data_IF_607516074912
#
_entry.id   IF_607516074912
#
_cell.length_a   1.000
_cell.length_b   1.000
_cell.length_c   1.000
_cell.angle_alpha   90.00
_cell.angle_beta   90.00
_cell.angle_gamma   90.00
#
_symmetry.space_group_name_H-M   'P 1'
#
loop_
_entity.id
_entity.type
_entity.pdbx_description
1 polymer ?
#
# COMPACT_ATOMS: atom_id res chain seq x y z
N UNK A 1 -28.61 0.09 -9.55
CA UNK A 1 -28.15 1.50 -10.28
C UNK A 1 -26.59 1.02 -10.42
N UNK A 2 -26.11 1.79 -11.60
CA UNK A 2 -25.02 0.87 -11.27
C UNK A 2 -23.70 1.72 -11.23
N UNK A 3 -22.90 0.43 -10.57
CA UNK A 3 -21.41 1.19 -10.33
C UNK A 3 -20.78 1.32 -11.51
N UNK A 4 -20.32 2.74 -10.76
CA UNK A 4 -18.93 3.62 -11.48
C UNK A 4 -18.12 4.47 -10.91
N UNK A 5 -17.81 4.40 -9.55
CA UNK A 5 -17.14 5.52 -8.52
C UNK A 5 -15.62 5.13 -8.72
N UNK A 6 -15.22 4.82 -9.87
CA UNK A 6 -13.86 4.61 -10.38
C UNK A 6 -13.12 5.54 -11.01
N UNK A 7 -12.00 5.51 -11.59
CA UNK A 7 -11.41 6.40 -12.50
C UNK A 7 -12.12 6.04 -13.90
N UNK A 8 -12.31 7.28 -14.48
CA UNK A 8 -13.19 7.61 -16.06
C UNK A 8 -11.94 6.67 -16.82
N UNK A 9 -12.11 5.44 -17.46
CA UNK A 9 -11.17 4.82 -18.22
C UNK A 9 -10.49 5.75 -19.45
N UNK A 10 -9.35 5.89 -19.59
CA UNK A 10 -8.25 6.30 -20.39
C UNK A 10 -8.95 6.51 -21.95
N UNK A 11 -9.57 5.32 -22.60
CA UNK A 11 -10.02 5.55 -23.96
C UNK A 11 -11.16 6.30 -23.87
N UNK A 12 -12.36 6.21 -22.71
CA UNK A 12 -13.66 7.23 -22.91
C UNK A 12 -13.01 8.32 -22.74
N UNK A 13 -11.94 9.13 -21.53
CA UNK A 13 -11.49 10.36 -21.60
C UNK A 13 -10.50 10.55 -23.01
N UNK A 14 -10.01 9.87 -23.86
CA UNK A 14 -9.19 10.77 -24.90
C UNK A 14 -10.66 10.77 -26.00
N UNK A 15 -11.57 9.98 -26.00
CA UNK A 15 -12.58 10.24 -26.85
C UNK A 15 -13.32 11.61 -26.42
N UNK A 16 -13.74 12.27 -25.65
CA UNK A 16 -14.45 13.20 -24.62
C UNK A 16 -13.48 14.21 -24.87
N UNK A 17 -12.28 14.35 -24.71
CA UNK A 17 -11.18 15.29 -25.06
C UNK A 17 -11.27 16.16 -26.76
N UNK A 18 -11.44 15.03 -27.75
CA UNK A 18 -11.41 15.24 -28.55
C UNK A 18 -12.95 16.55 -29.64
N UNK A 19 -13.98 16.16 -28.71
CA UNK A 19 -15.45 17.51 -28.96
C UNK A 19 -14.87 18.44 -27.66
N UNK A 20 -13.72 18.52 -26.76
CA UNK A 20 -13.81 19.51 -26.04
C UNK A 20 -13.63 20.75 -26.24
N UNK A 21 -13.95 21.88 -25.86
CA UNK A 21 -13.42 23.16 -26.39
C UNK A 21 -11.49 23.41 -26.10
N UNK A 22 -10.66 24.31 -26.50
CA UNK A 22 -9.35 24.21 -26.60
C UNK A 22 -9.08 25.10 -25.00
N UNK A 23 -9.62 25.96 -24.66
CA UNK A 23 -9.71 26.75 -23.00
C UNK A 23 -9.75 25.60 -22.01
N UNK A 24 -10.74 24.44 -22.00
CA UNK A 24 -11.40 23.14 -21.25
C UNK A 24 -10.03 22.60 -21.38
N UNK A 25 -9.10 21.90 -22.35
CA UNK A 25 -7.99 21.52 -21.97
C UNK A 25 -6.84 21.82 -21.59
N UNK A 26 -6.54 23.50 -21.82
CA UNK A 26 -5.93 23.94 -21.23
C UNK A 26 -5.69 24.59 -19.62
N UNK A 27 -7.03 24.43 -18.95
CA UNK A 27 -7.29 24.28 -17.66
C UNK A 27 -7.51 23.35 -17.29
N UNK A 28 -7.61 22.34 -17.80
CA UNK A 28 -7.63 20.75 -17.26
C UNK A 28 -6.19 20.26 -16.93
N UNK A 29 -4.93 20.64 -18.03
CA UNK A 29 -3.94 20.54 -17.99
C UNK A 29 -2.95 20.62 -16.49
N UNK A 30 -2.87 21.75 -15.62
CA UNK A 30 -2.66 22.43 -14.44
C UNK A 30 -3.27 21.79 -13.50
N UNK A 31 -4.83 21.31 -13.55
CA UNK A 31 -5.47 20.64 -12.66
C UNK A 31 -5.03 19.29 -12.47
N UNK A 32 -4.88 18.00 -13.42
CA UNK A 32 -4.22 17.10 -13.70
C UNK A 32 -2.86 17.35 -12.86
N UNK A 33 -1.93 17.95 -13.13
CA UNK A 33 -0.76 18.60 -12.47
C UNK A 33 -0.79 18.32 -10.56
N UNK A 34 -1.48 19.53 -10.63
CA UNK A 34 -2.13 19.77 -9.13
C UNK A 34 -2.40 18.37 -8.40
N UNK A 35 -3.33 17.88 -8.79
CA UNK A 35 -4.27 16.76 -8.77
C UNK A 35 -3.14 15.24 -8.20
N UNK A 36 -2.11 14.87 -9.11
CA UNK A 36 -0.99 14.14 -9.07
C UNK A 36 -0.11 14.37 -8.27
N UNK A 37 0.40 15.68 -7.91
CA UNK A 37 1.39 16.13 -7.14
C UNK A 37 0.94 15.89 -6.11
N UNK A 38 -0.59 16.19 -5.29
CA UNK A 38 -1.46 16.24 -4.00
C UNK A 38 -1.32 14.95 -3.86
N UNK A 39 -1.96 13.77 -4.71
CA UNK A 39 -1.82 12.21 -4.41
C UNK A 39 -0.29 11.91 -3.86
N UNK A 40 0.68 12.50 -4.88
CA UNK A 40 2.13 12.12 -4.12
C UNK A 40 2.61 12.53 -3.09
N UNK A 41 2.28 13.58 -2.61
CA UNK A 41 2.78 14.69 -1.09
C UNK A 41 1.89 13.09 0.14
N UNK A 42 0.60 12.92 -0.83
CA UNK A 42 -0.07 12.60 0.67
C UNK A 42 0.26 10.92 0.69
N UNK A 43 0.72 10.35 -0.32
CA UNK A 43 1.46 8.81 -0.53
C UNK A 43 2.81 9.11 0.71
N UNK A 44 3.09 10.03 0.20
CA UNK A 44 4.68 10.12 1.08
C UNK A 44 4.41 10.45 2.25
N UNK A 45 3.60 11.16 2.84
CA UNK A 45 2.97 11.55 4.75
C UNK A 45 2.42 10.27 4.98
N UNK A 46 1.77 9.23 4.15
CA UNK A 46 1.45 8.17 4.44
C UNK A 46 2.54 6.81 4.72
N UNK A 47 3.69 7.33 4.12
CA UNK A 47 4.67 6.37 4.14
C UNK A 47 5.37 6.78 5.43
N UNK A 48 5.43 7.84 5.36
CA UNK A 48 6.06 8.51 7.50
C UNK A 48 5.03 8.30 8.15
N UNK A 49 4.18 8.05 8.11
CA UNK A 49 3.06 7.67 9.02
C UNK A 49 3.48 5.80 9.33
N UNK A 50 3.06 4.74 7.95
CA UNK A 50 4.02 3.60 8.07
C UNK A 50 4.90 3.26 8.51
N UNK A 51 6.24 4.27 8.63
CA UNK A 51 7.30 3.74 9.10
C UNK A 51 7.63 4.05 10.57
N UNK A 52 6.71 4.74 11.42
CA UNK A 52 6.15 5.01 12.70
C UNK A 52 5.69 3.97 13.00
N UNK A 53 4.43 3.35 12.33
CA UNK A 53 3.40 2.48 12.78
C UNK A 53 4.25 0.97 12.88
N UNK A 54 5.20 1.04 11.70
CA UNK A 54 6.19 -0.49 11.65
C UNK A 54 7.17 -0.48 13.15
N UNK A 55 7.78 0.43 13.20
CA UNK A 55 8.54 1.11 14.77
C UNK A 55 7.75 0.86 15.88
N UNK A 56 6.57 1.03 15.77
CA UNK A 56 5.50 0.94 17.34
C UNK A 56 5.14 -0.65 17.04
N UNK A 57 5.09 -1.72 15.91
CA UNK A 57 4.56 -2.32 16.10
C UNK A 57 5.78 -3.90 16.45
N UNK A 58 7.39 -3.01 16.11
CA UNK A 58 8.42 -4.30 16.59
C UNK A 58 8.78 -4.13 18.42
N UNK A 59 7.98 -2.65 18.88
CA UNK A 59 8.16 -2.58 20.45
C UNK A 59 6.87 -1.62 20.45
N UNK A 60 5.76 -2.46 21.00
CA UNK A 60 4.27 -1.92 21.28
C UNK A 60 4.31 -1.82 22.53
N UNK A 61 3.70 -0.24 23.03
CA UNK A 61 3.81 0.10 24.30
C UNK A 61 2.31 -0.75 25.02
N UNK A 62 2.85 -1.07 26.11
CA UNK A 62 1.82 -2.21 26.69
C UNK A 62 0.40 -2.00 26.46
N UNK A 63 -0.21 -0.03 26.17
CA UNK A 63 -1.39 0.49 26.74
C UNK A 63 -1.69 0.54 25.20
N UNK A 64 -1.06 0.33 23.89
CA UNK A 64 -1.75 0.29 22.63
C UNK A 64 -2.26 -0.71 22.17
N UNK A 65 -3.15 -0.83 21.47
CA UNK A 65 -3.86 -2.22 21.20
C UNK A 65 -2.73 -2.90 19.54
N UNK A 66 -2.73 -3.81 20.08
CA UNK A 66 -1.35 -4.14 18.57
C UNK A 66 -2.75 -4.79 17.58
N UNK A 67 -3.52 -4.78 17.54
CA UNK A 67 -4.91 -5.15 16.40
C UNK A 67 -4.55 -3.65 15.94
N UNK A 68 -5.52 -2.76 16.71
CA UNK A 68 -5.41 -1.48 15.70
C UNK A 68 -4.24 -1.06 15.04
N UNK A 69 -2.83 -1.30 15.25
CA UNK A 69 -2.01 -0.72 15.28
C UNK A 69 -1.83 -1.74 13.61
N UNK A 70 -1.86 -2.84 13.75
CA UNK A 70 -1.86 -3.65 12.45
C UNK A 70 -2.84 -3.47 11.34
N UNK A 71 -4.02 -2.89 11.60
CA UNK A 71 -5.20 -2.75 10.98
C UNK A 71 -4.79 -1.33 10.49
N UNK A 72 -4.81 -0.36 11.14
CA UNK A 72 -4.39 1.04 10.59
C UNK A 72 -3.15 0.66 9.45
N UNK A 73 -2.34 0.12 9.58
CA UNK A 73 -1.10 -0.01 9.09
C UNK A 73 -1.47 -0.99 7.78
N UNK A 74 -2.19 -1.71 7.54
CA UNK A 74 -2.87 -2.09 6.45
C UNK A 74 -3.71 -1.27 5.80
N UNK A 75 -4.23 -0.29 6.60
CA UNK A 75 -5.31 0.32 5.68
C UNK A 75 -4.32 1.87 4.89
N UNK A 76 -3.68 2.40 5.42
CA UNK A 76 -2.88 2.74 4.96
C UNK A 76 -1.85 2.49 3.54
N UNK A 77 -1.49 1.35 3.97
CA UNK A 77 -0.59 0.35 2.84
C UNK A 77 -1.16 0.66 1.74
N UNK A 78 -2.98 -0.30 1.63
CA UNK A 78 -3.98 -0.53 1.30
C UNK A 78 -4.01 0.91 0.40
N UNK A 79 -4.20 2.31 1.08
CA UNK A 79 -4.72 3.61 0.53
C UNK A 79 -3.22 4.03 -0.54
N UNK A 80 -2.48 4.10 -0.44
CA UNK A 80 -1.18 4.30 -1.10
C UNK A 80 -1.09 2.76 -2.31
N UNK A 81 -1.54 1.83 -1.80
CA UNK A 81 -1.20 1.29 -3.78
C UNK A 81 -2.86 1.49 -4.54
N UNK A 82 -3.92 1.97 -4.23
CA UNK A 82 -5.19 2.56 -4.71
C UNK A 82 -4.53 3.80 -5.38
N UNK A 83 -3.87 5.05 -4.51
CA UNK A 83 -3.52 6.13 -5.27
C UNK A 83 -2.51 6.37 -6.04
N UNK A 84 -1.85 5.32 -5.91
CA UNK A 84 -0.48 4.83 -7.35
C UNK A 84 -1.36 4.71 -8.40
N UNK A 85 -2.46 3.53 -8.23
CA UNK A 85 -3.49 3.27 -9.18
C UNK A 85 -3.88 5.00 -10.41
N UNK A 86 -4.12 5.63 -9.24
CA UNK A 86 -5.12 6.90 -9.57
C UNK A 86 -3.61 7.67 -10.07
N UNK A 87 -2.85 7.96 -9.64
CA UNK A 87 -1.88 8.59 -10.17
C UNK A 87 -1.70 8.12 -11.70
N UNK A 88 -0.84 6.91 -11.63
CA UNK A 88 -1.04 6.01 -13.12
C UNK A 88 -2.09 6.51 -14.26
N UNK A 89 -3.04 6.61 -13.77
CA UNK A 89 -4.04 7.09 -14.85
C UNK A 89 -4.27 8.39 -14.89
N UNK A 90 -4.04 9.26 -13.82
CA UNK A 90 -3.77 10.70 -14.07
C UNK A 90 -2.59 11.16 -14.76
N UNK A 91 -1.74 10.29 -15.12
CA UNK A 91 -0.73 10.63 -15.57
C UNK A 91 -0.65 10.12 -17.35
N UNK A 92 -1.77 9.33 -17.66
CA UNK A 92 -2.10 8.55 -18.73
C UNK A 92 -2.69 9.91 -19.37
N UNK A 93 -3.70 10.10 -18.81
CA UNK A 93 -4.74 11.46 -18.83
C UNK A 93 -3.68 12.66 -19.13
N UNK A 94 -3.03 12.88 -18.28
CA UNK A 94 -2.16 14.25 -18.60
C UNK A 94 -1.58 14.38 -20.07
N UNK A 95 -0.89 12.94 -20.28
CA UNK A 95 -0.06 12.60 -21.59
C UNK A 95 -1.18 13.16 -22.98
N UNK A 96 -2.28 12.37 -22.72
CA UNK A 96 -3.12 11.89 -24.11
C UNK A 96 -3.94 13.67 -23.88
N UNK A 97 -3.91 14.33 -23.13
CA UNK A 97 -4.38 15.92 -23.21
C UNK A 97 -3.59 16.78 -23.89
N UNK A 98 -1.99 16.69 -23.50
CA UNK A 98 -1.15 16.92 -24.47
C UNK A 98 -0.97 16.87 -25.41
N UNK A 99 -1.25 15.28 -26.07
CA UNK A 99 -1.35 14.93 -27.31
C UNK A 99 -2.20 15.42 -28.61
N UNK A 100 -3.43 15.45 -27.35
CA UNK A 100 -4.40 16.41 -28.55
C UNK A 100 -3.99 17.83 -28.32
N UNK A 101 -3.63 18.58 -27.46
CA UNK A 101 -3.37 20.02 -27.97
C UNK A 101 -2.06 20.16 -28.96
N UNK A 102 -1.01 19.30 -28.82
CA UNK A 102 -0.08 19.17 -29.77
C UNK A 102 -0.82 18.94 -31.10
N UNK A 103 -1.77 17.93 -31.77
CA UNK A 103 -2.68 17.82 -32.57
C UNK A 103 -3.59 19.23 -33.04
N UNK A 104 -4.10 19.49 -32.37
CA UNK A 104 -4.18 21.09 -32.61
C UNK A 104 -3.55 22.42 -32.72
N UNK A 105 -2.09 22.12 -32.68
CA UNK A 105 -1.21 23.74 -33.12
C UNK A 105 -1.12 24.23 -32.11
N UNK A 106 -1.77 23.44 -30.16
CA UNK A 106 -1.99 24.75 -29.61
C UNK A 106 -0.87 23.73 -28.43
N UNK A 107 0.67 23.51 -28.75
CA UNK A 107 1.23 22.98 -28.01
C UNK A 107 2.39 21.83 -28.88
N UNK A 108 3.66 22.85 -29.19
CA UNK A 108 4.80 22.46 -29.80
C UNK A 108 5.38 21.30 -29.19
N UNK A 109 5.28 20.36 -30.18
CA UNK A 109 5.85 18.60 -29.59
C UNK A 109 6.78 19.09 -28.70
N UNK A 110 7.95 19.78 -28.80
CA UNK A 110 8.94 19.69 -28.43
C UNK A 110 9.09 20.30 -26.65
N UNK A 111 8.25 21.30 -26.61
CA UNK A 111 7.69 21.93 -25.31
C UNK A 111 6.62 20.70 -24.40
N UNK A 112 6.19 19.65 -25.34
CA UNK A 112 5.50 18.90 -24.69
C UNK A 112 6.19 17.68 -24.10
N UNK A 113 7.27 17.69 -24.99
CA UNK A 113 8.09 16.16 -24.19
C UNK A 113 9.45 16.77 -23.09
N UNK A 114 9.74 18.28 -23.49
CA UNK A 114 10.50 19.00 -22.06
C UNK A 114 9.33 19.12 -20.81
N UNK A 115 8.03 19.12 -21.03
CA UNK A 115 7.20 19.50 -19.86
C UNK A 115 6.86 18.20 -19.40
N UNK A 116 6.67 17.19 -19.76
CA UNK A 116 6.40 15.61 -19.38
C UNK A 116 7.34 15.18 -18.69
N UNK A 117 8.80 15.55 -19.23
CA UNK A 117 9.78 14.90 -18.52
C UNK A 117 10.38 15.60 -17.63
N UNK A 118 10.38 16.57 -17.67
CA UNK A 118 10.49 17.48 -15.91
C UNK A 118 9.46 17.33 -14.91
N UNK A 119 8.12 17.29 -15.20
CA UNK A 119 7.13 16.97 -14.48
C UNK A 119 7.60 15.61 -13.60
N UNK A 120 7.05 14.67 -14.46
CA UNK A 120 7.49 13.10 -14.57
C UNK A 120 8.61 12.76 -13.68
N UNK A 121 9.42 13.52 -14.28
CA UNK A 121 11.05 13.28 -13.09
C UNK A 121 10.84 13.65 -12.10
N UNK A 122 10.68 14.57 -12.02
CA UNK A 122 10.72 15.44 -10.62
C UNK A 122 9.27 14.25 -9.57
N UNK A 123 8.30 14.18 -10.21
CA UNK A 123 7.76 12.80 -9.19
C UNK A 123 8.14 11.74 -9.45
N UNK A 124 9.05 11.18 -10.27
CA UNK A 124 9.69 9.69 -9.62
C UNK A 124 10.64 9.93 -8.44
N UNK A 125 11.09 11.36 -8.63
CA UNK A 125 12.14 11.25 -7.24
C UNK A 125 11.49 11.54 -6.62
N UNK A 126 9.92 11.87 -5.99
CA UNK A 126 9.34 11.96 -5.31
C UNK A 126 8.98 11.01 -4.42
N UNK A 127 8.68 9.95 -5.64
CA UNK A 127 7.99 8.66 -5.38
C UNK A 127 9.22 7.83 -4.76
N UNK A 128 10.38 7.84 -5.07
CA UNK A 128 11.26 6.80 -5.35
C UNK A 128 12.19 7.23 -3.62
N UNK A 129 12.19 8.13 -3.05
CA UNK A 129 12.51 8.00 -1.78
C UNK A 129 11.46 8.18 -0.57
N UNK A 130 10.23 7.59 -1.21
CA UNK A 130 9.39 7.03 -0.36
C UNK A 130 9.77 5.53 0.07
N UNK A 131 9.79 5.00 -1.09
CA UNK A 131 10.02 3.37 -1.11
C UNK A 131 11.16 2.76 -0.71
N UNK A 132 11.56 2.93 0.69
CA UNK A 132 12.29 1.88 1.50
C UNK A 132 11.60 0.84 2.04
N UNK A 133 12.09 -0.31 1.98
CA UNK A 133 11.00 -1.11 2.87
C UNK A 133 10.53 -1.44 3.24
N UNK A 134 9.22 -1.75 2.96
CA UNK A 134 7.77 -1.90 3.53
C UNK A 134 7.33 -3.30 3.94
N UNK A 135 8.63 -4.14 4.65
CA UNK A 135 8.29 -5.22 5.16
C UNK A 135 9.23 -5.37 6.80
N UNK A 136 8.35 -5.00 7.87
CA UNK A 136 9.04 -5.66 9.19
C UNK A 136 9.02 -7.05 8.65
N UNK A 137 10.12 -7.64 9.14
CA UNK A 137 10.11 -9.67 8.92
C UNK A 137 9.59 -9.49 10.63
N UNK A 138 8.09 -9.52 10.44
CA UNK A 138 7.79 -9.92 12.10
C UNK A 138 8.55 -11.29 12.28
N UNK A 139 9.21 -11.76 13.10
CA UNK A 139 10.57 -13.08 13.42
C UNK A 139 8.81 -13.23 14.58
N UNK A 140 8.36 -14.38 14.09
CA UNK A 140 7.22 -15.62 14.85
C UNK A 140 8.45 -16.58 15.77
N UNK A 141 8.29 -15.27 16.90
CA UNK A 141 9.64 -16.55 17.94
C UNK A 141 8.93 -17.93 17.91
N UNK A 142 9.38 -18.79 17.70
CA UNK A 142 8.95 -20.00 18.25
C UNK A 142 9.63 -20.45 19.62
N UNK A 143 7.88 -20.41 19.99
CA UNK A 143 8.27 -20.34 21.16
C UNK A 143 7.30 -22.07 21.60
N UNK A 144 7.97 -23.16 20.82
CA UNK A 144 7.43 -24.10 21.10
C UNK A 144 7.42 -24.77 22.00
N UNK A 145 5.98 -24.49 23.10
CA UNK A 145 6.00 -25.37 24.24
C UNK A 145 4.75 -26.01 24.00
N UNK A 146 4.69 -27.11 23.71
CA UNK A 146 3.72 -28.52 23.83
C UNK A 146 3.86 -28.50 24.59
N UNK A 147 3.01 -28.45 25.61
CA UNK A 147 2.71 -29.79 26.83
C UNK A 147 2.06 -30.43 26.50
N UNK A 148 1.93 -31.57 25.56
CA UNK A 148 1.10 -32.51 25.44
C UNK A 148 1.27 -33.35 26.68
N UNK A 149 -0.42 -33.68 27.60
CA UNK A 149 -0.88 -34.66 28.26
C UNK A 149 -0.86 -36.00 27.27
N UNK A 150 0.21 -36.87 28.24
CA UNK A 150 -0.86 -38.20 27.93
C UNK A 150 0.90 -39.32 28.62
N UNK A 151 0.66 -39.64 29.97
CA UNK A 151 0.34 -40.83 30.40
C UNK A 151 1.15 -42.03 29.81
N UNK A 152 2.40 -42.35 30.41
CA UNK A 152 2.75 -43.25 30.29
C UNK A 152 3.06 -44.47 32.17
N UNK A 153 2.44 -45.12 31.84
CA UNK A 153 2.36 -46.49 32.78
C UNK A 153 3.55 -47.74 32.15
N UNK A 154 4.19 -47.68 32.91
CA UNK A 154 4.93 -49.06 33.06
C UNK A 154 6.53 -48.80 34.20
N UNK A 155 6.11 -49.42 35.67
CA UNK A 155 6.88 -49.74 36.77
C UNK A 155 6.56 -51.26 36.60
N UNK A 156 7.69 -52.01 36.35
CA UNK A 156 8.53 -52.11 37.05
C UNK A 156 8.57 -53.14 38.21
N UNK A 157 9.07 -54.39 37.24
CA UNK A 157 9.17 -55.67 38.24
C UNK A 157 10.43 -56.22 38.31
N UNK A 158 10.47 -55.88 39.58
CA UNK A 158 11.17 -57.43 40.18
C UNK A 158 11.30 -57.23 42.01
N UNK A 159 10.82 -58.14 42.46
CA UNK A 159 11.00 -58.50 43.86
C UNK A 159 11.76 -58.18 45.35
N UNK A 160 10.87 -58.02 46.08
CA UNK A 160 11.34 -58.43 47.25
C UNK A 160 10.72 -58.50 48.59
N UNK A 161 10.09 -59.73 49.11
CA UNK A 161 10.20 -59.23 50.47
C UNK A 161 9.13 -59.04 51.45
N UNK A 162 8.04 -59.93 51.94
CA UNK A 162 7.40 -59.99 53.72
C UNK A 162 6.14 -58.85 53.70
N UNK A 163 5.23 -59.54 54.02
CA UNK A 163 4.84 -60.64 55.08
C UNK A 163 3.35 -59.97 55.60
N UNK A 164 2.44 -60.99 55.58
CA UNK A 164 1.11 -60.93 57.07
C UNK A 164 0.06 -60.24 56.60
N UNK A 165 -1.29 -60.35 55.87
CA UNK A 165 -2.23 -60.37 57.00
C UNK A 165 -3.38 -59.50 56.77
N UNK A 166 -4.30 -59.40 56.66
CA UNK A 166 -5.53 -60.56 57.03
C UNK A 166 -7.26 -59.84 56.63
N UNK A 167 -7.76 -60.88 55.51
CA UNK A 167 -9.06 -60.66 55.40
C UNK A 167 -10.14 -59.89 56.20
N UNK A 168 -11.21 -59.29 55.69
CA UNK A 168 -12.32 -59.35 56.04
C UNK A 168 -12.64 -57.20 56.74
#
# INVERSE_FOLDING_TARGET
>A
MTEASGPLPLATFIEAIKDAPTDFLQESQPELRRSIAFLIRTNNELLEEIESLSAKLISPDPKESQSELEETYKLYSLTIVENREVIKNKREKYIALNDELVSRGQLNPEDKVKDEKNFFGSLDDMENKASVELVPTIKKDKRDNEKEDNTETKDGGDNNTNEEGVYL
#
